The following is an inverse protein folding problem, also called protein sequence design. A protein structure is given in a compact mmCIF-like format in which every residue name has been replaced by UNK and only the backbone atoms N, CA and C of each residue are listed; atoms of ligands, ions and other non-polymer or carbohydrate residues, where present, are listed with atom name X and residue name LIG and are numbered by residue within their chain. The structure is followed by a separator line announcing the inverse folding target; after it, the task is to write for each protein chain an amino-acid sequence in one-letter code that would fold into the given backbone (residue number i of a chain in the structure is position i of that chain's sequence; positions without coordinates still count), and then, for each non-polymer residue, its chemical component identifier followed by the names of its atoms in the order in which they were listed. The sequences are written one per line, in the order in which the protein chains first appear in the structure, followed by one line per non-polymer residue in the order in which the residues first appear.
data_IF_629504461919
#
_entry.id   IF_629504461919
#
_cell.length_a   1.000
_cell.length_b   1.000
_cell.length_c   1.000
_cell.angle_alpha   90.00
_cell.angle_beta   90.00
_cell.angle_gamma   90.00
#
_symmetry.space_group_name_H-M   'P 1'
#
loop_
_entity.id
_entity.type
_entity.pdbx_description
1 polymer ?
#
# COMPACT_ATOMS: atom_id res chain seq x y z
N UNK A 1 4.14 17.71 -13.93
CA UNK A 1 4.71 16.30 -14.56
C UNK A 1 3.56 15.05 -13.27
N UNK A 2 3.09 14.30 -14.16
CA UNK A 2 1.98 12.97 -13.36
C UNK A 2 2.63 12.00 -12.44
N UNK A 3 2.40 12.45 -11.31
CA UNK A 3 2.43 11.01 -10.76
C UNK A 3 2.94 9.64 -10.93
N UNK A 4 3.82 8.69 -10.04
CA UNK A 4 3.87 7.54 -10.47
C UNK A 4 3.58 6.73 -9.43
N UNK A 5 3.19 5.68 -9.70
CA UNK A 5 2.54 4.90 -8.68
C UNK A 5 3.41 3.67 -7.87
N UNK A 6 4.12 3.97 -6.86
CA UNK A 6 5.43 3.55 -6.19
C UNK A 6 5.12 2.58 -5.03
N UNK A 7 5.60 1.70 -4.46
CA UNK A 7 5.40 0.70 -3.53
C UNK A 7 5.60 1.90 -2.52
N UNK A 8 4.75 2.30 -1.62
CA UNK A 8 5.03 2.76 -0.06
C UNK A 8 4.71 4.02 -0.50
N UNK A 9 3.84 4.19 -1.61
CA UNK A 9 3.22 5.64 -1.93
C UNK A 9 1.75 6.08 -1.57
N UNK A 10 1.01 6.59 -1.79
CA UNK A 10 -0.50 6.89 -1.21
C UNK A 10 -1.05 7.28 -3.20
N UNK A 11 -2.09 6.11 -3.00
CA UNK A 11 -3.19 6.40 -4.13
C UNK A 11 -4.80 6.55 -3.81
N UNK A 12 -5.81 7.25 -4.55
CA UNK A 12 -6.96 7.14 -4.16
C UNK A 12 -6.99 6.12 -5.27
N UNK A 13 -8.67 5.29 -4.32
CA UNK A 13 -8.65 4.10 -5.11
C UNK A 13 -10.32 4.36 -5.47
N UNK A 14 -10.61 3.62 -6.73
CA UNK A 14 -12.15 3.79 -7.23
C UNK A 14 -13.06 4.61 -6.27
N UNK A 15 -13.27 4.05 -5.42
CA UNK A 15 -14.35 4.78 -4.21
C UNK A 15 -14.15 6.33 -3.29
N UNK A 16 -12.76 6.59 -3.81
CA UNK A 16 -12.78 7.76 -3.04
C UNK A 16 -11.83 7.55 -1.69
N UNK A 17 -11.34 6.51 -1.30
CA UNK A 17 -10.57 6.63 0.31
C UNK A 17 -9.15 6.41 -0.81
N UNK A 18 -8.32 6.76 -0.22
CA UNK A 18 -6.73 7.01 0.17
C UNK A 18 -6.30 6.01 0.69
N UNK A 19 -5.28 5.10 -0.19
CA UNK A 19 -4.85 4.01 0.43
C UNK A 19 -3.22 3.65 0.04
N UNK A 20 -2.49 2.94 0.53
CA UNK A 20 -1.04 3.08 0.63
C UNK A 20 -0.56 1.91 -0.35
N UNK A 21 0.17 1.84 -1.14
CA UNK A 21 0.92 0.67 -1.86
C UNK A 21 1.61 -0.19 -0.81
N UNK A 22 1.28 -1.65 -0.89
CA UNK A 22 1.86 -1.78 0.02
C UNK A 22 2.62 -3.44 -1.01
N UNK A 23 2.53 -3.79 -2.14
CA UNK A 23 2.94 -4.09 -3.34
C UNK A 23 2.45 -4.97 -4.34
N UNK A 24 3.60 -4.78 -5.28
CA UNK A 24 3.11 -4.63 -6.65
C UNK A 24 2.83 -6.88 -7.05
N UNK A 25 1.75 -7.10 -7.36
CA UNK A 25 1.63 -8.76 -8.14
C UNK A 25 1.49 -8.77 -9.57
N UNK A 26 2.56 -9.26 -10.18
CA UNK A 26 2.23 -9.10 -11.95
C UNK A 26 2.31 -8.07 -12.54
N UNK A 27 0.72 -7.74 -12.93
CA UNK A 27 -0.19 -6.40 -13.65
C UNK A 27 -0.98 -5.20 -12.33
N UNK A 28 -1.10 -5.94 -11.22
CA UNK A 28 -1.54 -5.62 -9.98
C UNK A 28 -1.21 -4.89 -8.92
N UNK A 29 -1.37 -3.95 -8.31
CA UNK A 29 -0.91 -3.13 -6.98
C UNK A 29 -1.78 -3.64 -6.01
N UNK A 30 -1.27 -4.39 -4.53
CA UNK A 30 -1.81 -4.76 -3.42
C UNK A 30 -1.75 -3.51 -2.55
N UNK A 31 -2.89 -2.98 -2.46
CA UNK A 31 -2.83 -1.29 -1.73
C UNK A 31 -3.97 -1.84 -0.28
N UNK A 32 -2.96 -1.17 0.32
CA UNK A 32 -3.76 -1.17 2.25
C UNK A 32 -4.80 0.24 2.62
N UNK A 33 -6.20 -0.36 2.51
CA UNK A 33 -7.23 0.47 2.76
C UNK A 33 -8.07 0.26 4.42
N UNK A 34 -8.19 1.46 5.03
CA UNK A 34 -8.96 1.39 6.08
C UNK A 34 -10.49 0.99 5.99
N UNK A 35 -10.93 0.37 6.46
CA UNK A 35 -12.41 -0.66 5.97
C UNK A 35 -13.54 0.90 6.23
N UNK A 36 -14.55 0.79 5.48
CA UNK A 36 -15.30 1.72 5.54
C UNK A 36 -16.18 1.98 6.71
N UNK A 37 -16.28 0.79 7.45
CA UNK A 37 -17.39 0.00 8.57
C UNK A 37 -17.00 -0.04 9.75
N UNK A 38 -15.38 0.24 9.85
CA UNK A 38 -14.45 -0.36 11.13
C UNK A 38 -13.14 0.31 11.03
N UNK A 39 -12.23 0.04 12.06
CA UNK A 39 -11.04 0.93 12.27
C UNK A 39 -10.22 -0.09 11.48
N UNK A 40 -10.34 -1.06 11.29
CA UNK A 40 -9.27 -2.32 10.28
C UNK A 40 -9.22 -2.06 9.48
N UNK A 41 -8.14 -2.46 8.50
CA UNK A 41 -7.35 -2.62 7.03
C UNK A 41 -7.89 -3.64 6.90
N UNK A 42 -7.69 -3.12 5.27
CA UNK A 42 -8.13 -4.21 4.07
C UNK A 42 -7.04 -4.17 3.60
N UNK A 43 -6.75 -5.37 2.68
CA UNK A 43 -5.81 -5.32 1.06
C UNK A 43 -6.57 -5.79 0.11
N UNK A 44 -6.57 -5.02 -0.96
CA UNK A 44 -6.96 -4.64 -2.44
C UNK A 44 -6.40 -4.80 -3.55
N UNK A 45 -6.58 -5.67 -4.44
CA UNK A 45 -5.41 -5.46 -5.52
C UNK A 45 -6.58 -4.50 -6.38
N UNK A 46 -5.84 -3.78 -7.46
CA UNK A 46 -6.50 -3.03 -8.14
C UNK A 46 -4.81 -2.94 -9.42
N UNK A 47 -5.72 -2.47 -10.61
CA UNK A 47 -4.56 -2.21 -11.92
C UNK A 47 -4.31 -0.90 -11.60
N UNK A 48 -3.22 -0.49 -12.15
CA UNK A 48 -2.86 0.63 -12.25
C UNK A 48 -3.21 1.69 -12.76
N UNK A 49 -4.25 1.54 -13.84
CA UNK A 49 -5.17 2.46 -13.86
C UNK A 49 -6.57 2.92 -13.72
N UNK A 50 -6.78 2.11 -12.17
CA UNK A 50 -7.63 2.38 -11.41
C UNK A 50 -7.17 2.62 -10.11
N UNK A 51 -5.85 3.48 -9.84
CA UNK A 51 -5.27 4.13 -8.91
C UNK A 51 -4.49 5.53 -9.45
N UNK A 52 -4.88 6.56 -8.64
CA UNK A 52 -4.63 7.99 -8.81
C UNK A 52 -3.25 8.43 -8.11
N UNK A 53 -2.46 8.59 -8.52
CA UNK A 53 -1.25 8.49 -7.10
C UNK A 53 -1.68 9.98 -6.55
N UNK A 54 -1.36 10.30 -5.39
CA UNK A 54 -1.69 11.35 -4.99
C UNK A 54 -0.78 11.47 -3.49
N UNK A 55 -0.90 12.91 -3.28
CA UNK A 55 0.22 13.26 -1.91
C UNK A 55 -0.48 12.73 -0.55
N UNK A 56 0.40 11.64 0.63
CA UNK A 56 0.12 11.16 1.62
C UNK A 56 -0.32 12.04 2.31
N UNK A 57 -1.52 11.69 3.04
CA UNK A 57 -2.34 12.67 4.00
C UNK A 57 -1.31 13.28 5.52
N UNK A 58 -1.91 14.43 5.79
CA UNK A 58 -1.25 14.84 6.68
C UNK A 58 -0.85 13.52 8.31
N UNK A 59 0.18 13.60 8.72
CA UNK A 59 0.46 12.68 9.59
C UNK A 59 0.56 10.81 9.19
N UNK A 60 0.74 10.82 8.00
CA UNK A 60 1.09 9.66 7.39
C UNK A 60 2.33 9.08 7.51
N UNK A 61 3.18 8.10 7.37
CA UNK A 61 4.11 7.56 7.48
C UNK A 61 5.05 8.17 6.16
N UNK A 62 6.10 8.96 5.94
CA UNK A 62 6.60 8.64 4.61
C UNK A 62 6.97 7.35 3.64
N UNK A 63 7.13 8.11 2.12
CA UNK A 63 7.50 7.18 1.56
C UNK A 63 8.23 5.49 1.46
N UNK A 64 9.40 6.77 2.10
CA UNK A 64 10.59 5.99 2.84
C UNK A 64 10.45 5.14 3.80
N UNK A 65 9.84 6.02 4.76
CA UNK A 65 9.58 5.46 6.04
C UNK A 65 9.21 4.33 6.34
N UNK A 66 7.83 4.00 5.23
CA UNK A 66 6.83 2.95 5.15
C UNK A 66 7.98 1.54 4.40
N UNK A 67 8.56 2.42 3.19
CA UNK A 67 9.14 0.82 2.74
C UNK A 67 10.32 0.55 3.63
N UNK A 68 10.85 1.09 4.26
CA UNK A 68 11.72 0.10 5.84
C UNK A 68 11.23 -0.36 6.50
N UNK A 69 10.08 -0.08 6.79
CA UNK A 69 8.96 -0.40 7.47
C UNK A 69 8.09 -2.37 7.00
N UNK A 70 8.00 -2.25 5.72
CA UNK A 70 7.64 -3.30 4.88
C UNK A 70 8.69 -4.23 4.61
N UNK A 71 10.01 -3.63 4.21
CA UNK A 71 11.15 -4.57 4.10
C UNK A 71 11.74 -5.07 5.60
N UNK A 72 11.52 -4.75 6.90
CA UNK A 72 11.28 -5.47 8.20
C UNK A 72 10.24 -6.20 8.40
N UNK A 73 8.84 -5.77 8.45
CA UNK A 73 7.24 -6.69 8.67
C UNK A 73 7.68 -7.90 7.34
N UNK A 74 8.22 -7.43 5.89
CA UNK A 74 8.35 -8.99 4.94
C UNK A 74 9.37 -10.14 5.47
N UNK A 75 10.36 -9.39 5.51
CA UNK A 75 11.19 -10.22 6.33
C UNK A 75 11.05 -11.14 7.22
N UNK A 76 10.50 -10.74 8.47
CA UNK A 76 9.98 -11.39 9.83
C UNK A 76 8.79 -12.34 8.89
N UNK A 77 7.82 -12.41 8.04
CA UNK A 77 7.02 -13.18 7.69
C UNK A 77 7.65 -13.71 6.95
N UNK A 78 8.92 -13.72 6.15
CA UNK A 78 9.07 -14.94 5.39
C UNK A 78 10.12 -15.86 6.52
N UNK A 79 10.70 -15.36 7.49
CA UNK A 79 11.30 -16.23 8.37
C UNK A 79 10.33 -16.81 9.45
N UNK A 80 8.85 -16.76 9.35
CA UNK A 80 8.12 -17.50 9.97
C UNK A 80 7.73 -18.57 9.27
N UNK A 81 7.68 -18.30 7.82
CA UNK A 81 6.83 -19.67 7.12
C UNK A 81 8.50 -20.39 6.58
N UNK A 82 9.49 -20.06 6.83
CA UNK A 82 10.68 -20.74 6.49
C UNK A 82 11.23 -21.97 7.45
N UNK A 83 10.10 -21.67 8.95
CA UNK A 83 10.42 -22.29 9.89
C UNK A 83 9.29 -23.63 10.08
N UNK A 84 8.74 -23.86 8.96
CA UNK A 84 7.61 -25.03 9.07
C UNK A 84 8.09 -26.37 9.05
#
# INVERSE_FOLDING_TARGET
MSKSIVIGGCVKIPDGRVGRVREKEKNKYKVRVRRKTSVSHQFLLFDAHELKPVDCPKGWMSIEGYNRYLKKTLAKMKERESKH
#
